data_IF_962145918757
#
_entry.id   IF_962145918757
#
_cell.length_a   1.000
_cell.length_b   1.000
_cell.length_c   1.000
_cell.angle_alpha   90.00
_cell.angle_beta   90.00
_cell.angle_gamma   90.00
#
_symmetry.space_group_name_H-M   'P 1'
#
loop_
_entity.id
_entity.type
_entity.pdbx_description
1 polymer ?
#
# COMPACT_ATOMS: atom_id res chain seq x y z
N UNK A 1 -26.85 -10.03 5.40
CA UNK A 1 -26.32 -8.51 5.32
C UNK A 1 -24.84 -9.16 5.21
N UNK A 2 -24.23 -10.02 5.01
CA UNK A 2 -22.60 -10.21 4.89
C UNK A 2 -22.47 -9.34 3.52
N UNK A 3 -23.20 -9.21 2.26
CA UNK A 3 -22.44 -8.65 1.11
C UNK A 3 -22.43 -7.26 0.60
N UNK A 4 -23.46 -6.59 1.53
CA UNK A 4 -23.44 -4.88 1.58
C UNK A 4 -21.99 -4.69 2.58
N UNK A 5 -21.40 -4.97 3.39
CA UNK A 5 -20.60 -4.62 4.19
C UNK A 5 -19.25 -4.66 3.32
N UNK A 6 -18.98 -5.95 2.82
CA UNK A 6 -17.64 -6.34 1.67
C UNK A 6 -17.76 -5.08 0.81
N UNK A 7 -19.09 -4.95 0.07
CA UNK A 7 -19.05 -4.15 -0.77
C UNK A 7 -18.74 -2.39 -0.57
N UNK A 8 -19.16 -2.27 0.50
CA UNK A 8 -18.89 -0.81 1.25
C UNK A 8 -17.07 -0.73 1.45
N UNK A 9 -16.46 -1.94 1.67
CA UNK A 9 -15.07 -2.07 2.22
C UNK A 9 -14.46 -1.87 1.16
N UNK A 10 -14.63 -2.77 0.08
CA UNK A 10 -13.73 -2.65 -1.16
C UNK A 10 -14.05 -1.40 -1.62
N UNK A 11 -14.70 -0.67 -1.82
CA UNK A 11 -15.36 0.88 -2.38
C UNK A 11 -14.33 1.52 -1.49
N UNK A 12 -14.01 1.78 -0.03
CA UNK A 12 -13.16 2.71 0.68
C UNK A 12 -11.73 2.17 0.45
N UNK A 13 -11.31 1.13 0.32
CA UNK A 13 -10.10 0.54 -0.36
C UNK A 13 -9.86 0.95 -1.99
N UNK A 14 -10.75 1.09 -2.24
CA UNK A 14 -10.70 1.06 -4.02
C UNK A 14 -10.05 3.23 -3.96
N UNK A 15 -10.85 3.90 -2.96
CA UNK A 15 -11.06 5.21 -2.33
C UNK A 15 -9.00 5.74 -1.85
N UNK A 16 -9.20 4.39 -1.15
CA UNK A 16 -7.35 4.73 -0.48
C UNK A 16 -6.54 4.60 -1.40
N UNK A 17 -6.81 3.52 -2.31
CA UNK A 17 -5.80 2.99 -3.27
C UNK A 17 -5.13 4.31 -3.96
N UNK A 18 -6.48 5.24 -4.71
CA UNK A 18 -5.92 6.11 -5.51
C UNK A 18 -5.52 7.52 -4.50
N UNK A 19 -5.77 7.66 -3.55
CA UNK A 19 -5.23 8.66 -2.37
C UNK A 19 -3.47 8.29 -2.80
N UNK A 20 -3.46 6.45 -1.92
CA UNK A 20 -2.06 6.86 -2.10
C UNK A 20 -1.22 6.68 -3.28
N UNK A 21 -1.58 6.52 -4.56
CA UNK A 21 -1.33 7.00 -5.62
C UNK A 21 -1.14 8.16 -6.38
N UNK A 22 -1.96 9.25 -6.03
CA UNK A 22 -1.56 10.99 -5.75
C UNK A 22 -0.68 11.03 -5.28
N UNK A 23 -0.67 10.21 -3.71
CA UNK A 23 0.37 10.82 -2.49
C UNK A 23 2.04 10.88 -3.26
N UNK A 24 2.04 9.53 -3.90
CA UNK A 24 2.92 8.49 -4.48
C UNK A 24 3.18 9.60 -5.68
N UNK A 25 2.64 10.22 -6.44
CA UNK A 25 3.06 11.03 -7.60
C UNK A 25 3.86 11.88 -6.84
N UNK A 26 3.61 12.75 -5.54
CA UNK A 26 3.99 14.03 -5.36
C UNK A 26 5.64 13.57 -4.63
N UNK A 27 5.26 12.48 -3.20
CA UNK A 27 6.46 11.90 -2.66
C UNK A 27 6.58 10.44 -3.31
N UNK A 28 7.44 10.17 -4.57
CA UNK A 28 7.32 8.45 -5.05
C UNK A 28 8.28 7.61 -4.17
N UNK A 29 9.31 8.68 -3.14
CA UNK A 29 10.34 8.13 -2.18
C UNK A 29 9.90 7.96 -0.80
N UNK A 30 8.37 7.76 -0.85
CA UNK A 30 7.65 7.62 0.85
C UNK A 30 7.81 6.53 1.16
N UNK A 31 8.59 5.80 1.22
CA UNK A 31 8.26 3.94 1.87
C UNK A 31 7.19 3.76 2.84
N UNK A 32 6.78 4.88 3.56
CA UNK A 32 5.35 4.72 4.39
C UNK A 32 4.31 4.57 3.09
N UNK A 33 3.79 5.58 2.65
CA UNK A 33 2.66 5.58 1.78
C UNK A 33 2.96 4.15 0.86
N UNK A 34 3.91 3.36 0.25
CA UNK A 34 4.23 2.18 -0.19
C UNK A 34 3.81 1.41 0.70
N UNK A 35 3.71 1.23 2.00
CA UNK A 35 3.86 0.02 2.94
C UNK A 35 2.37 0.33 3.50
N UNK A 36 1.61 1.45 3.34
CA UNK A 36 0.27 2.10 3.51
C UNK A 36 -0.88 1.11 2.04
N UNK A 37 -0.14 1.54 1.31
CA UNK A 37 -0.64 0.73 -0.38
C UNK A 37 -0.72 -0.43 -0.08
N UNK A 38 0.22 -1.64 0.30
CA UNK A 38 0.55 -2.59 0.18
C UNK A 38 -0.32 -3.39 1.13
N UNK A 39 -0.74 -2.48 2.11
CA UNK A 39 -1.57 -3.12 3.36
C UNK A 39 -3.45 -3.41 3.08
N UNK A 40 -3.58 -2.13 2.42
CA UNK A 40 -4.90 -1.60 1.71
C UNK A 40 -4.96 -2.70 0.40
N UNK A 41 -3.94 -3.38 -0.81
CA UNK A 41 -3.86 -4.26 -0.99
C UNK A 41 -4.33 -5.77 -0.72
N UNK A 42 -3.46 -6.12 0.12
CA UNK A 42 -3.75 -7.11 1.04
C UNK A 42 -5.28 -7.36 1.61
N UNK A 43 -6.08 -6.36 1.99
CA UNK A 43 -7.08 -6.45 2.61
C UNK A 43 -8.40 -6.44 1.72
N UNK A 44 -7.74 -6.27 0.38
CA UNK A 44 -8.37 -6.74 -0.89
C UNK A 44 -8.13 -8.20 -1.62
N UNK A 45 -7.29 -8.48 -0.92
CA UNK A 45 -6.82 -10.05 -1.35
C UNK A 45 -5.88 -9.99 -2.56
N UNK A 46 -5.88 -8.67 -3.31
CA UNK A 46 -4.47 -8.22 -4.37
C UNK A 46 -3.24 -8.57 -3.50
N UNK A 47 -2.75 -9.83 -3.51
CA UNK A 47 -1.74 -10.13 -2.02
C UNK A 47 -0.22 -10.11 -3.28
N UNK A 48 -0.31 -10.07 -4.61
CA UNK A 48 0.92 -9.78 -5.81
C UNK A 48 1.38 -8.84 -5.39
N UNK A 49 0.26 -7.66 -5.89
CA UNK A 49 0.58 -5.93 -5.73
C UNK A 49 1.04 -5.66 -4.38
N UNK A 50 0.21 -6.34 -3.62
CA UNK A 50 0.56 -5.79 -1.87
C UNK A 50 2.33 -6.16 -1.85
N UNK A 51 2.31 -7.46 -1.98
CA UNK A 51 4.20 -7.48 -2.23
C UNK A 51 5.08 -6.65 -2.81
N UNK A 52 4.92 -6.47 -3.95
CA UNK A 52 5.38 -5.60 -4.72
C UNK A 52 5.45 -4.06 -3.84
N UNK A 53 4.56 -3.38 -3.65
CA UNK A 53 4.61 -2.59 -2.48
C UNK A 53 5.44 -2.52 -1.28
N UNK A 54 5.33 -3.24 -0.62
CA UNK A 54 6.06 -3.69 0.33
C UNK A 54 7.66 -3.61 0.18
N UNK A 55 8.08 -4.44 -1.14
CA UNK A 55 9.32 -4.51 -1.57
C UNK A 55 10.11 -3.44 -1.83
N UNK A 56 9.17 -1.81 -2.56
CA UNK A 56 9.23 -0.88 -2.73
C UNK A 56 9.88 0.18 -1.57
N UNK A 57 8.43 -0.18 -0.68
CA UNK A 57 8.80 0.58 0.93
C UNK A 57 10.26 0.15 1.45
N UNK A 58 10.12 -1.70 1.39
CA UNK A 58 11.79 -1.93 2.08
C UNK A 58 12.96 -1.14 1.51
N UNK A 59 12.97 -1.18 -0.23
CA UNK A 59 14.00 -0.22 -1.05
C UNK A 59 14.40 0.91 -0.67
N UNK A 60 13.36 1.92 -0.39
CA UNK A 60 13.54 3.19 -0.18
C UNK A 60 13.39 3.45 1.36
N UNK A 61 13.20 2.43 2.36
CA UNK A 61 13.80 2.74 3.73
C UNK A 61 15.10 2.78 3.57
N UNK A 62 16.04 3.79 4.03
CA UNK A 62 17.72 3.79 4.24
C UNK A 62 18.01 2.53 4.83
N UNK A 63 19.02 1.72 4.07
CA UNK A 63 19.55 0.50 4.23
C UNK A 63 20.44 1.04 5.93
N UNK A 64 20.04 1.26 7.25
CA UNK A 64 21.29 1.68 7.98
C UNK A 64 21.65 0.30 8.40
N UNK A 65 21.32 -0.44 7.89
CA UNK A 65 22.08 -2.05 8.30
C UNK A 65 22.96 -2.57 8.14
N UNK A 66 23.78 -1.70 7.18
CA UNK A 66 25.38 -2.01 6.73
C UNK A 66 26.14 -1.08 6.89
N UNK A 67 26.26 -1.05 8.32
CA UNK A 67 27.17 -0.47 9.44
C UNK A 67 27.69 -0.71 10.50
N UNK A 68 27.76 -2.22 11.10
CA UNK A 68 28.68 -2.81 12.13
C UNK A 68 29.46 -4.09 11.59
#
# INVERSE_FOLDING_TARGET
MQKGKALVQDGKYEEALNLFEKALEIDPLNHTLWNQKGIALRSMGRYNEAIECFNKSLELVPKDLDAS
#
